data_IF_499452151152
#
_entry.id   IF_499452151152
#
_cell.length_a   1.000
_cell.length_b   1.000
_cell.length_c   1.000
_cell.angle_alpha   90.00
_cell.angle_beta   90.00
_cell.angle_gamma   90.00
#
_symmetry.space_group_name_H-M   'P 1'
#
loop_
_entity.id
_entity.type
_entity.pdbx_description
1 polymer ?
#
# COMPACT_ATOMS: atom_id res chain seq x y z
N UNK A 5 0.01 -6.25 -13.04
CA UNK A 5 1.08 -7.16 -12.57
C UNK A 5 0.94 -7.45 -11.09
N UNK A 6 1.70 -8.41 -10.59
CA UNK A 6 1.65 -8.78 -9.20
C UNK A 6 2.64 -7.94 -8.38
N UNK A 7 2.60 -8.11 -7.05
CA UNK A 7 3.48 -7.37 -6.13
C UNK A 7 4.94 -7.56 -6.52
N UNK A 8 5.29 -8.78 -6.92
CA UNK A 8 6.66 -9.14 -7.30
C UNK A 8 7.20 -8.21 -8.40
N UNK A 9 6.35 -7.80 -9.31
CA UNK A 9 6.75 -6.91 -10.40
C UNK A 9 6.75 -5.47 -9.94
N UNK A 10 5.75 -5.15 -9.14
CA UNK A 10 5.47 -3.78 -8.73
C UNK A 10 6.41 -3.24 -7.64
N UNK A 11 6.98 -4.12 -6.83
CA UNK A 11 7.74 -3.71 -5.63
C UNK A 11 8.80 -2.61 -5.86
N UNK A 12 9.69 -2.80 -6.80
CA UNK A 12 10.74 -1.83 -7.07
C UNK A 12 10.22 -0.65 -7.87
N UNK A 13 9.38 -0.94 -8.84
CA UNK A 13 8.86 0.04 -9.77
C UNK A 13 7.94 1.07 -9.08
N UNK A 14 7.28 0.63 -8.02
CA UNK A 14 6.31 1.46 -7.30
C UNK A 14 6.89 2.80 -6.87
N UNK A 15 8.05 2.76 -6.25
CA UNK A 15 8.68 3.98 -5.75
C UNK A 15 9.16 4.87 -6.89
N UNK A 16 9.29 4.29 -8.09
CA UNK A 16 9.76 5.03 -9.24
C UNK A 16 8.59 5.61 -10.03
N UNK A 17 7.43 4.97 -9.93
CA UNK A 17 6.24 5.43 -10.64
C UNK A 17 5.72 6.73 -10.03
N UNK A 18 5.84 6.84 -8.73
CA UNK A 18 5.38 8.02 -8.00
C UNK A 18 6.53 8.98 -7.77
N UNK A 19 6.21 10.22 -7.44
CA UNK A 19 7.20 11.21 -7.12
C UNK A 19 7.61 11.07 -5.66
N UNK A 20 8.77 11.61 -5.31
CA UNK A 20 9.29 11.52 -3.95
C UNK A 20 8.30 12.10 -2.94
N UNK A 21 7.59 13.16 -3.34
CA UNK A 21 6.63 13.80 -2.46
C UNK A 21 5.43 12.89 -2.20
N UNK A 22 5.11 12.04 -3.17
CA UNK A 22 4.00 11.11 -3.00
C UNK A 22 4.37 10.06 -1.97
N UNK A 23 5.60 9.55 -2.06
CA UNK A 23 6.10 8.58 -1.08
C UNK A 23 6.10 9.21 0.32
N UNK A 24 6.58 10.44 0.40
CA UNK A 24 6.62 11.17 1.66
C UNK A 24 5.20 11.43 2.19
N UNK A 25 4.27 11.71 1.28
CA UNK A 25 2.88 11.95 1.64
C UNK A 25 2.26 10.71 2.24
N UNK A 26 2.37 9.59 1.52
CA UNK A 26 1.77 8.34 1.96
C UNK A 26 2.33 7.90 3.31
N UNK A 27 3.60 8.22 3.56
CA UNK A 27 4.27 7.84 4.80
C UNK A 27 3.50 8.37 6.02
N UNK A 28 2.83 9.51 5.86
CA UNK A 28 2.06 10.11 6.94
C UNK A 28 0.96 9.17 7.43
N UNK A 29 0.24 8.57 6.49
CA UNK A 29 -0.85 7.66 6.81
C UNK A 29 -0.31 6.32 7.31
N UNK A 30 0.84 5.93 6.80
CA UNK A 30 1.46 4.68 7.22
C UNK A 30 1.90 4.78 8.68
N UNK A 31 2.50 5.91 9.01
CA UNK A 31 3.02 6.17 10.35
C UNK A 31 1.93 6.05 11.41
N UNK A 32 0.75 6.56 11.10
CA UNK A 32 -0.36 6.53 12.06
C UNK A 32 -0.96 5.13 12.20
N UNK A 33 -0.89 4.35 11.14
CA UNK A 33 -1.50 3.02 11.13
C UNK A 33 -0.50 1.92 11.46
N UNK A 34 0.71 2.30 11.85
CA UNK A 34 1.75 1.33 12.18
C UNK A 34 1.36 0.53 13.42
N UNK A 35 0.92 -0.69 13.19
CA UNK A 35 0.44 -1.56 14.25
C UNK A 35 1.57 -2.16 15.05
N UNK A 36 2.67 -2.48 14.39
CA UNK A 36 3.82 -3.05 15.05
C UNK A 36 4.69 -1.93 15.61
N UNK A 37 4.49 -0.78 15.03
CA UNK A 37 5.22 0.43 15.38
C UNK A 37 6.59 0.44 14.75
N UNK A 38 6.85 -0.56 13.92
CA UNK A 38 8.06 -0.56 13.16
C UNK A 38 7.83 -1.03 11.73
N UNK A 39 7.82 -0.10 10.80
CA UNK A 39 7.75 -0.44 9.36
C UNK A 39 6.62 -1.38 8.93
N UNK A 40 5.61 -1.63 9.78
CA UNK A 40 4.57 -2.62 9.44
C UNK A 40 3.19 -2.23 9.96
N UNK A 41 2.23 -2.22 9.05
CA UNK A 41 0.85 -1.88 9.38
C UNK A 41 -0.05 -3.08 9.11
N UNK A 42 -1.30 -2.99 9.53
CA UNK A 42 -2.26 -4.05 9.26
C UNK A 42 -2.63 -4.04 7.77
N UNK A 43 -3.03 -5.20 7.24
CA UNK A 43 -3.35 -5.30 5.81
C UNK A 43 -4.55 -4.42 5.45
N UNK A 44 -5.57 -4.41 6.29
CA UNK A 44 -6.73 -3.59 6.02
C UNK A 44 -6.42 -2.11 6.27
N UNK A 45 -5.37 -1.86 7.04
CA UNK A 45 -4.96 -0.51 7.37
C UNK A 45 -4.54 0.26 6.13
N UNK A 46 -3.75 -0.39 5.27
CA UNK A 46 -3.33 0.24 4.04
C UNK A 46 -4.52 0.50 3.13
N UNK A 47 -5.48 -0.43 3.14
CA UNK A 47 -6.70 -0.24 2.38
C UNK A 47 -7.44 1.02 2.82
N UNK A 48 -7.36 1.30 4.12
CA UNK A 48 -7.99 2.48 4.69
C UNK A 48 -7.18 3.74 4.39
N UNK A 49 -5.86 3.58 4.25
CA UNK A 49 -4.97 4.68 3.90
C UNK A 49 -5.47 5.37 2.64
N UNK A 50 -5.99 4.57 1.72
CA UNK A 50 -6.53 5.08 0.47
C UNK A 50 -7.63 6.10 0.75
N UNK A 51 -8.59 5.69 1.56
CA UNK A 51 -9.77 6.51 1.86
C UNK A 51 -9.37 7.85 2.45
N UNK A 52 -8.55 7.78 3.48
CA UNK A 52 -8.15 8.98 4.22
C UNK A 52 -7.34 9.94 3.35
N UNK A 53 -6.72 9.43 2.28
CA UNK A 53 -5.92 10.27 1.40
C UNK A 53 -6.66 10.61 0.10
N UNK A 54 -7.93 10.25 0.02
CA UNK A 54 -8.74 10.58 -1.15
C UNK A 54 -8.55 9.61 -2.31
N UNK A 55 -8.11 8.42 -2.01
CA UNK A 55 -7.90 7.38 -3.00
C UNK A 55 -9.01 6.35 -2.91
N UNK A 56 -9.63 6.04 -4.01
CA UNK A 56 -10.70 5.07 -4.02
C UNK A 56 -10.35 3.85 -4.83
N UNK A 57 -10.12 2.71 -4.16
CA UNK A 57 -9.75 1.47 -4.82
C UNK A 57 -10.97 0.71 -5.29
N UNK A 58 -10.75 -0.25 -6.15
CA UNK A 58 -11.82 -1.10 -6.58
C UNK A 58 -12.12 -2.12 -5.48
N UNK A 59 -13.37 -2.52 -5.38
CA UNK A 59 -13.83 -3.46 -4.35
C UNK A 59 -12.95 -4.71 -4.24
N UNK A 60 -12.37 -5.15 -5.33
CA UNK A 60 -11.54 -6.35 -5.34
C UNK A 60 -10.16 -6.10 -4.75
N UNK A 61 -9.67 -4.86 -4.86
CA UNK A 61 -8.33 -4.51 -4.38
C UNK A 61 -8.22 -4.65 -2.88
N UNK A 62 -9.30 -4.31 -2.20
CA UNK A 62 -9.35 -4.35 -0.75
C UNK A 62 -8.98 -5.74 -0.21
N UNK A 63 -9.62 -6.77 -0.76
CA UNK A 63 -9.34 -8.15 -0.36
C UNK A 63 -8.04 -8.64 -1.02
N UNK A 64 -7.79 -8.18 -2.24
CA UNK A 64 -6.60 -8.54 -3.03
C UNK A 64 -5.33 -8.26 -2.26
N UNK A 65 -5.20 -7.04 -1.79
CA UNK A 65 -4.00 -6.60 -1.12
C UNK A 65 -3.72 -7.45 0.11
N UNK A 66 -4.76 -7.73 0.87
CA UNK A 66 -4.63 -8.50 2.09
C UNK A 66 -4.00 -9.87 1.84
N UNK A 67 -4.54 -10.60 0.87
CA UNK A 67 -4.06 -11.94 0.58
C UNK A 67 -2.71 -11.93 -0.14
N UNK A 68 -2.54 -11.02 -1.09
CA UNK A 68 -1.30 -10.94 -1.86
C UNK A 68 -0.11 -10.61 -0.98
N UNK A 69 -0.29 -9.65 -0.10
CA UNK A 69 0.78 -9.22 0.78
C UNK A 69 1.00 -10.26 1.89
N UNK A 70 -0.08 -10.92 2.30
CA UNK A 70 -0.02 -11.93 3.37
C UNK A 70 0.96 -13.06 3.04
N UNK A 71 1.07 -13.37 1.76
CA UNK A 71 1.96 -14.43 1.29
C UNK A 71 3.43 -14.11 1.61
N UNK A 72 3.79 -12.84 1.49
CA UNK A 72 5.17 -12.41 1.74
C UNK A 72 5.32 -11.78 3.12
N UNK A 73 4.22 -11.26 3.64
CA UNK A 73 4.23 -10.62 4.92
C UNK A 73 4.29 -11.60 6.07
N UNK A 74 4.38 -11.07 7.27
CA UNK A 74 4.48 -11.88 8.47
C UNK A 74 3.41 -11.48 9.50
N UNK A 75 2.18 -11.35 9.03
CA UNK A 75 1.09 -10.94 9.89
C UNK A 75 0.79 -9.48 9.75
N UNK A 76 1.67 -8.78 9.06
CA UNK A 76 1.52 -7.36 8.80
C UNK A 76 2.01 -7.04 7.39
N UNK A 77 1.85 -5.81 6.98
CA UNK A 77 2.30 -5.38 5.67
C UNK A 77 3.38 -4.30 5.78
N UNK A 78 4.44 -4.47 5.01
CA UNK A 78 5.60 -3.56 5.02
C UNK A 78 5.27 -2.24 4.33
N UNK A 79 6.10 -1.25 4.59
CA UNK A 79 5.98 0.06 3.97
C UNK A 79 6.01 -0.07 2.46
N UNK A 80 6.89 -0.94 1.96
CA UNK A 80 7.00 -1.17 0.54
C UNK A 80 5.69 -1.63 -0.07
N UNK A 81 5.09 -2.65 0.54
CA UNK A 81 3.84 -3.23 0.06
C UNK A 81 2.75 -2.17 0.06
N UNK A 82 2.75 -1.34 1.09
CA UNK A 82 1.79 -0.28 1.25
C UNK A 82 1.94 0.76 0.14
N UNK A 83 3.18 1.03 -0.23
CA UNK A 83 3.49 1.97 -1.27
C UNK A 83 3.13 1.38 -2.63
N UNK A 84 3.53 0.13 -2.82
CA UNK A 84 3.22 -0.61 -4.03
C UNK A 84 1.72 -0.62 -4.33
N UNK A 85 0.91 -0.81 -3.28
CA UNK A 85 -0.53 -0.84 -3.44
C UNK A 85 -1.07 0.45 -4.07
N UNK A 86 -0.55 1.59 -3.62
CA UNK A 86 -0.96 2.90 -4.14
C UNK A 86 -0.78 2.94 -5.63
N UNK A 87 0.39 2.52 -6.04
CA UNK A 87 0.77 2.47 -7.45
C UNK A 87 -0.18 1.59 -8.25
N UNK A 88 -0.50 0.42 -7.69
CA UNK A 88 -1.44 -0.50 -8.31
C UNK A 88 -2.79 0.19 -8.53
N UNK A 89 -3.15 1.07 -7.60
CA UNK A 89 -4.37 1.82 -7.74
C UNK A 89 -4.24 2.88 -8.82
N UNK A 90 -3.16 3.64 -8.78
CA UNK A 90 -2.91 4.69 -9.76
C UNK A 90 -2.95 4.16 -11.19
N UNK A 91 -2.60 2.89 -11.36
CA UNK A 91 -2.64 2.26 -12.66
C UNK A 91 -4.07 1.95 -13.11
N UNK A 92 -4.89 1.42 -12.21
CA UNK A 92 -6.27 1.06 -12.54
C UNK A 92 -7.18 2.28 -12.46
N UNK A 93 -6.89 3.16 -11.53
CA UNK A 93 -7.66 4.38 -11.35
C UNK A 93 -7.31 5.39 -12.41
N UNK A 94 -8.34 5.81 -13.12
CA UNK A 94 -8.20 6.77 -14.23
C UNK A 94 -7.12 6.34 -15.22
#
# INVERSE_FOLDING_TARGET
GSHMASMEDLQAEARAFLSEEMIAEFKAAFDMFDADGGGDISYKAVGTVFRMLGINPSKEVLDYLKEKIDVDGSGTIDFEEFLVLMVYIMKQDA
#
